data_IF_831497909253
#
_entry.id   IF_831497909253
#
_cell.length_a   1.000
_cell.length_b   1.000
_cell.length_c   1.000
_cell.angle_alpha   90.00
_cell.angle_beta   90.00
_cell.angle_gamma   90.00
#
_symmetry.space_group_name_H-M   'P 1'
#
loop_
_entity.id
_entity.type
_entity.pdbx_description
1 polymer ?
#
# COMPACT_ATOMS: atom_id res chain seq x y z
N UNK A 1 -50.05 17.07 1.33
CA UNK A 1 -49.68 17.64 3.33
C UNK A 1 -49.42 16.06 3.79
N UNK A 2 -48.86 15.73 4.27
CA UNK A 2 -47.26 17.14 5.16
C UNK A 2 -45.98 15.97 5.48
N UNK A 3 -44.84 16.62 5.39
CA UNK A 3 -43.62 16.17 5.44
C UNK A 3 -43.48 16.21 7.15
N UNK A 4 -42.34 15.42 7.04
CA UNK A 4 -41.26 15.82 8.18
C UNK A 4 -41.32 14.61 9.13
N UNK A 5 -39.86 13.81 9.51
CA UNK A 5 -38.87 13.71 9.80
C UNK A 5 -38.60 14.33 10.93
N UNK A 6 -37.86 13.63 11.89
CA UNK A 6 -37.04 14.01 12.80
C UNK A 6 -36.64 12.77 14.09
N UNK A 7 -35.56 11.60 13.42
CA UNK A 7 -34.53 11.22 13.99
C UNK A 7 -33.62 11.82 14.52
N UNK A 8 -33.36 12.57 15.58
CA UNK A 8 -32.00 13.33 15.67
C UNK A 8 -30.95 11.99 16.13
N UNK A 9 -30.01 12.49 14.77
CA UNK A 9 -28.84 11.41 14.62
C UNK A 9 -27.52 12.27 15.95
N UNK A 10 -27.26 12.66 17.16
CA UNK A 10 -26.40 13.11 17.59
C UNK A 10 -25.05 12.53 16.95
N UNK A 11 -24.55 13.60 16.11
CA UNK A 11 -22.97 13.41 15.86
C UNK A 11 -22.34 13.86 16.80
N UNK A 12 -21.67 12.20 17.17
CA UNK A 12 -20.70 12.00 18.00
C UNK A 12 -19.40 12.46 16.96
N UNK A 13 -19.16 13.69 17.29
CA UNK A 13 -17.48 14.45 17.26
C UNK A 13 -16.79 13.50 17.66
N UNK A 14 -16.04 12.88 16.59
CA UNK A 14 -14.79 11.29 17.04
C UNK A 14 -13.56 12.33 17.23
N UNK A 15 -13.13 12.55 18.60
CA UNK A 15 -12.24 13.06 19.01
C UNK A 15 -10.98 12.89 18.08
N UNK A 16 -10.19 13.62 17.20
CA UNK A 16 -9.35 13.49 15.96
C UNK A 16 -8.46 13.12 17.56
N UNK A 17 -8.00 11.94 17.24
CA UNK A 17 -6.25 11.36 17.80
C UNK A 17 -5.57 12.08 16.83
N UNK A 18 -5.33 13.37 17.13
CA UNK A 18 -3.80 13.94 16.77
C UNK A 18 -3.09 13.58 16.35
N UNK A 19 -2.49 12.78 15.22
CA UNK A 19 -1.33 12.36 14.79
C UNK A 19 0.27 13.31 15.47
N UNK A 20 0.23 12.25 16.26
CA UNK A 20 1.84 12.51 17.10
C UNK A 20 2.62 12.28 15.94
N UNK A 21 3.21 13.47 15.85
CA UNK A 21 4.27 14.04 14.52
C UNK A 21 5.63 13.38 14.92
N UNK A 22 5.79 12.13 14.72
CA UNK A 22 7.45 11.52 14.49
C UNK A 22 7.67 12.12 14.18
N UNK A 23 8.83 12.91 15.23
CA UNK A 23 9.81 13.91 15.58
C UNK A 23 11.13 12.94 15.40
N UNK A 24 11.48 12.68 14.21
CA UNK A 24 12.68 11.34 13.97
C UNK A 24 13.73 12.47 14.39
N UNK A 25 14.61 11.76 15.61
CA UNK A 25 15.91 12.69 15.17
C UNK A 25 17.16 12.83 14.06
N UNK A 26 17.01 13.53 14.12
CA UNK A 26 17.79 13.88 12.58
C UNK A 26 18.86 13.40 12.59
N UNK A 27 19.46 12.78 11.55
CA UNK A 27 21.14 12.22 11.90
C UNK A 27 22.28 12.97 12.38
N UNK A 28 21.81 14.13 11.63
CA UNK A 28 22.72 15.37 11.17
C UNK A 28 22.98 15.92 12.72
N UNK A 29 22.27 15.94 13.50
CA UNK A 29 22.15 16.97 14.78
C UNK A 29 22.65 15.92 15.94
N UNK A 30 23.59 15.98 16.58
CA UNK A 30 23.93 15.20 18.26
C UNK A 30 22.93 15.54 19.13
N UNK A 31 22.56 14.90 20.21
CA UNK A 31 21.48 15.04 21.41
C UNK A 31 21.97 16.25 22.10
N UNK A 32 21.03 17.56 22.47
CA UNK A 32 21.79 18.48 23.14
C UNK A 32 21.79 18.22 24.55
N UNK A 33 22.97 18.92 25.26
CA UNK A 33 23.35 18.45 26.83
C UNK A 33 22.24 18.86 27.78
N UNK A 34 21.12 19.86 27.27
CA UNK A 34 19.73 19.58 28.13
C UNK A 34 19.68 18.37 28.13
N UNK A 35 19.39 17.72 27.22
CA UNK A 35 18.63 16.16 27.69
C UNK A 35 19.31 15.54 28.91
N UNK A 36 18.29 14.72 29.48
CA UNK A 36 18.47 13.99 30.63
C UNK A 36 19.26 12.89 29.79
N UNK A 37 18.85 12.06 29.35
CA UNK A 37 19.37 11.48 28.66
C UNK A 37 21.45 11.57 28.09
N UNK A 38 20.99 12.72 28.05
CA UNK A 38 22.95 13.26 26.82
C UNK A 38 23.48 12.94 28.11
N UNK A 39 23.14 13.81 29.62
CA UNK A 39 23.45 14.15 30.43
C UNK A 39 24.18 12.65 31.68
N UNK A 40 23.05 11.51 31.75
CA UNK A 40 23.41 10.53 32.49
C UNK A 40 24.19 9.61 31.67
N UNK A 41 24.63 9.47 30.31
CA UNK A 41 25.71 9.28 29.14
C UNK A 41 26.99 9.54 29.63
N UNK A 42 26.92 10.75 29.88
CA UNK A 42 28.28 11.72 30.13
C UNK A 42 28.64 11.38 31.57
N UNK A 43 27.35 11.99 32.56
CA UNK A 43 27.71 10.67 34.02
C UNK A 43 28.47 9.00 33.96
N UNK A 44 28.25 8.81 33.02
CA UNK A 44 28.32 7.24 32.83
C UNK A 44 29.67 6.78 32.42
N UNK A 45 30.58 8.07 32.11
CA UNK A 45 31.54 8.17 30.95
C UNK A 45 31.81 7.76 29.83
N UNK A 46 30.58 8.35 28.61
CA UNK A 46 30.07 8.10 27.35
C UNK A 46 30.71 9.42 27.50
N UNK A 47 31.71 9.36 26.00
CA UNK A 47 32.07 10.69 25.91
C UNK A 47 31.10 11.04 24.15
N UNK A 48 31.02 12.49 23.86
CA UNK A 48 30.18 12.85 22.69
C UNK A 48 30.81 12.96 21.25
N UNK A 49 30.67 12.16 20.70
CA UNK A 49 31.32 11.76 19.23
C UNK A 49 31.51 10.40 19.25
N UNK A 50 31.96 9.64 20.40
CA UNK A 50 32.41 8.05 20.42
C UNK A 50 31.21 6.99 20.85
N UNK A 51 31.38 5.57 20.11
CA UNK A 51 30.78 4.91 20.14
C UNK A 51 30.05 4.21 21.77
N UNK A 52 29.10 3.38 21.50
CA UNK A 52 29.29 3.56 23.26
C UNK A 52 29.56 1.43 23.16
N UNK A 53 30.55 1.34 24.21
CA UNK A 53 31.46 0.15 24.40
C UNK A 53 32.51 0.39 25.17
N UNK A 54 33.46 -1.08 25.53
CA UNK A 54 34.10 -1.03 26.04
C UNK A 54 35.14 -0.28 24.77
N UNK A 55 35.43 -0.72 23.70
CA UNK A 55 35.81 -0.20 22.75
C UNK A 55 35.60 0.89 21.94
N UNK A 56 34.52 1.27 22.44
CA UNK A 56 33.65 2.30 21.09
C UNK A 56 33.08 1.64 19.92
N UNK A 57 33.12 0.29 19.79
CA UNK A 57 32.80 -0.07 18.90
C UNK A 57 30.82 -0.13 18.67
N UNK A 58 30.05 0.72 19.20
CA UNK A 58 28.86 1.15 18.62
C UNK A 58 28.38 1.96 17.50
N UNK A 59 27.56 1.52 16.91
CA UNK A 59 27.36 2.64 15.63
C UNK A 59 27.06 4.04 16.61
N UNK A 60 27.69 5.10 15.88
CA UNK A 60 27.86 6.63 16.14
C UNK A 60 26.10 6.80 15.48
N UNK A 61 25.79 6.54 14.36
CA UNK A 61 24.48 6.98 14.25
C UNK A 61 23.45 5.70 13.75
N UNK A 62 22.08 5.86 14.16
CA UNK A 62 20.55 5.37 13.87
C UNK A 62 20.89 4.56 13.10
N UNK A 63 20.28 3.01 12.96
CA UNK A 63 20.10 2.85 11.72
C UNK A 63 18.46 2.65 11.14
N UNK A 64 18.64 3.08 9.79
CA UNK A 64 17.27 3.31 9.37
C UNK A 64 16.60 2.40 9.56
N UNK A 65 14.99 2.46 10.05
CA UNK A 65 14.47 1.34 9.57
C UNK A 65 13.32 1.73 8.41
N UNK A 66 12.79 1.08 7.73
CA UNK A 66 11.99 1.13 6.29
C UNK A 66 10.14 0.55 6.85
N UNK A 67 9.77 1.54 6.81
CA UNK A 67 8.28 1.17 7.09
C UNK A 67 7.61 0.79 5.80
N UNK A 68 6.82 -0.31 6.01
CA UNK A 68 6.36 -0.94 5.21
C UNK A 68 4.72 -0.89 5.54
N UNK A 69 4.49 0.50 4.34
CA UNK A 69 2.52 0.70 4.59
C UNK A 69 1.85 -0.05 4.28
N UNK A 70 2.31 -0.67 3.09
CA UNK A 70 1.65 -2.01 2.44
C UNK A 70 1.19 -3.28 3.06
N UNK A 71 0.10 -3.89 3.04
CA UNK A 71 0.17 -5.11 3.40
C UNK A 71 1.04 -6.44 2.05
N UNK A 72 2.10 -5.78 1.24
CA UNK A 72 1.98 -6.82 0.11
C UNK A 72 3.34 -7.33 1.04
N UNK A 73 3.34 -8.73 0.64
CA UNK A 73 4.96 -9.02 0.94
C UNK A 73 6.47 -8.91 0.69
N UNK A 74 6.93 -9.51 1.21
CA UNK A 74 9.08 -8.84 1.16
C UNK A 74 8.91 -9.29 -0.13
N UNK A 75 9.68 -8.42 -0.75
CA UNK A 75 10.27 -8.46 -1.93
C UNK A 75 9.36 -7.63 -3.31
N UNK A 76 8.48 -7.61 -2.76
CA UNK A 76 7.34 -6.89 -3.42
C UNK A 76 7.84 -5.50 -4.39
N UNK A 77 8.33 -4.96 -4.10
CA UNK A 77 8.84 -3.61 -3.86
C UNK A 77 9.58 -3.10 -5.22
N UNK A 78 8.69 -2.36 -6.09
CA UNK A 78 9.61 -2.16 -7.46
C UNK A 78 10.69 -1.10 -7.07
N UNK A 79 11.92 -0.96 -7.69
CA UNK A 79 12.31 0.23 -7.77
C UNK A 79 11.81 1.40 -8.25
N UNK A 80 11.14 2.32 -7.77
CA UNK A 80 10.44 3.25 -9.05
C UNK A 80 12.44 4.14 -9.15
N UNK A 81 12.35 4.39 -10.49
CA UNK A 81 13.59 5.19 -10.50
C UNK A 81 13.64 6.73 -10.06
N UNK A 82 14.27 6.67 -9.13
CA UNK A 82 14.47 8.14 -8.41
C UNK A 82 14.75 9.18 -9.33
N UNK A 83 13.78 10.37 -9.82
CA UNK A 83 14.38 11.91 -10.31
C UNK A 83 14.81 11.99 -9.13
N UNK A 84 16.07 12.69 -9.27
CA UNK A 84 16.53 13.07 -7.89
C UNK A 84 16.24 14.70 -8.30
N UNK A 85 15.75 14.63 -7.12
CA UNK A 85 15.48 16.15 -6.90
C UNK A 85 16.11 17.06 -6.16
N UNK A 86 17.12 17.67 -6.83
CA UNK A 86 17.54 18.91 -6.82
C UNK A 86 16.88 20.22 -7.77
N UNK A 87 16.17 21.16 -6.85
CA UNK A 87 14.95 22.08 -6.91
C UNK A 87 14.95 22.88 -8.31
N UNK A 88 13.88 23.67 -8.35
CA UNK A 88 13.25 24.62 -8.75
C UNK A 88 12.77 24.94 -10.35
N UNK A 89 11.19 24.77 -10.31
CA UNK A 89 10.45 25.58 -11.16
C UNK A 89 10.87 25.35 -12.92
N UNK A 90 9.50 25.36 -13.46
CA UNK A 90 8.87 25.72 -14.36
C UNK A 90 8.20 24.89 -15.12
N UNK A 91 6.82 25.50 -15.51
CA UNK A 91 6.12 24.66 -16.59
C UNK A 91 6.45 24.99 -17.71
N UNK A 92 6.47 23.93 -19.00
CA UNK A 92 5.31 24.30 -20.15
C UNK A 92 4.93 22.82 -20.50
N UNK A 93 3.43 23.35 -21.08
CA UNK A 93 2.91 22.27 -21.53
C UNK A 93 3.45 21.89 -22.58
N UNK A 94 2.86 20.20 -23.05
CA UNK A 94 3.74 19.47 -24.23
C UNK A 94 3.02 18.32 -24.93
N UNK A 95 1.64 18.57 -25.88
CA UNK A 95 1.78 16.74 -25.70
C UNK A 95 2.38 16.46 -26.73
N UNK A 96 1.90 14.91 -26.49
CA UNK A 96 2.82 13.83 -26.86
C UNK A 96 2.18 12.46 -27.49
N UNK A 97 1.27 12.43 -28.40
CA UNK A 97 0.55 11.69 -28.68
C UNK A 97 1.75 10.64 -29.38
N UNK A 98 1.84 9.56 -28.60
CA UNK A 98 2.39 8.09 -29.64
C UNK A 98 1.73 6.87 -29.14
N UNK A 99 1.16 6.23 -30.21
CA UNK A 99 0.60 5.24 -30.48
C UNK A 99 0.57 4.43 -29.71
N UNK A 100 -0.59 2.94 -29.61
CA UNK A 100 -0.79 2.05 -28.32
C UNK A 100 0.08 0.64 -28.52
N UNK A 101 1.26 0.23 -28.51
CA UNK A 101 1.88 -1.59 -27.82
C UNK A 101 0.54 -1.67 -27.36
N UNK A 102 -0.24 -2.41 -28.53
CA UNK A 102 -1.32 -3.40 -27.98
C UNK A 102 -0.48 -5.09 -27.37
N UNK A 103 -0.21 -4.89 -26.20
CA UNK A 103 -0.48 -6.09 -25.58
C UNK A 103 -1.55 -6.68 -25.53
N UNK A 104 -1.66 -7.97 -26.38
CA UNK A 104 -2.82 -9.21 -26.59
C UNK A 104 -3.33 -8.80 -24.69
N UNK A 105 -4.43 -8.54 -24.86
CA UNK A 105 -5.53 -8.63 -23.64
C UNK A 105 -5.77 -10.61 -23.56
N UNK A 106 -5.13 -10.97 -22.57
CA UNK A 106 -5.81 -12.22 -22.37
C UNK A 106 -7.31 -11.97 -22.31
N UNK A 107 -7.90 -13.08 -22.21
CA UNK A 107 -9.41 -13.14 -22.78
C UNK A 107 -10.00 -12.85 -21.15
N UNK A 108 -10.53 -11.58 -20.89
CA UNK A 108 -11.09 -11.49 -19.24
C UNK A 108 -11.45 -12.18 -18.65
N UNK A 109 -11.27 -12.41 -17.13
CA UNK A 109 -11.44 -13.19 -16.67
C UNK A 109 -13.13 -13.64 -16.62
N UNK A 110 -14.04 -13.03 -16.89
CA UNK A 110 -15.06 -12.71 -16.98
C UNK A 110 -15.83 -13.16 -18.42
N UNK A 111 -15.24 -12.94 -19.28
CA UNK A 111 -15.64 -13.73 -20.73
C UNK A 111 -15.16 -15.32 -20.59
N UNK A 112 -14.24 -15.78 -20.04
CA UNK A 112 -14.04 -17.15 -19.42
C UNK A 112 -15.14 -17.77 -18.92
N UNK A 113 -15.84 -16.68 -17.54
CA UNK A 113 -16.95 -17.52 -16.79
C UNK A 113 -17.86 -17.64 -17.79
N UNK A 114 -18.55 -16.72 -18.32
CA UNK A 114 -19.49 -16.44 -19.04
C UNK A 114 -19.78 -18.02 -19.92
N UNK A 115 -18.58 -17.98 -21.08
CA UNK A 115 -18.30 -18.84 -21.73
C UNK A 115 -18.38 -20.23 -21.40
N UNK A 116 -18.11 -20.58 -20.38
CA UNK A 116 -18.02 -21.96 -19.26
C UNK A 116 -19.54 -22.04 -18.95
N UNK A 117 -20.65 -21.00 -18.56
CA UNK A 117 -21.86 -21.81 -18.35
C UNK A 117 -22.74 -21.53 -19.09
N UNK A 118 -22.64 -21.14 -20.43
CA UNK A 118 -23.28 -21.10 -21.83
C UNK A 118 -23.05 -21.97 -22.32
N UNK A 119 -21.92 -22.88 -22.65
CA UNK A 119 -21.39 -23.95 -22.40
C UNK A 119 -22.11 -25.40 -21.90
N UNK A 120 -22.16 -25.37 -20.11
CA UNK A 120 -22.77 -25.75 -19.53
C UNK A 120 -23.91 -25.75 -19.86
N UNK A 121 -25.02 -25.07 -20.11
CA UNK A 121 -26.35 -24.84 -20.51
C UNK A 121 -26.82 -25.60 -21.58
N UNK A 122 -25.73 -25.24 -22.56
CA UNK A 122 -25.43 -26.42 -24.05
C UNK A 122 -25.28 -27.88 -23.72
N UNK A 123 -25.06 -28.40 -23.09
CA UNK A 123 -24.60 -29.68 -22.23
C UNK A 123 -25.60 -30.12 -21.96
N UNK A 124 -25.95 -29.23 -21.22
CA UNK A 124 -27.47 -29.59 -20.20
C UNK A 124 -28.71 -29.79 -21.76
N UNK A 125 -28.78 -29.02 -22.17
CA UNK A 125 -29.44 -29.45 -23.48
C UNK A 125 -29.39 -29.69 -24.59
N UNK A 126 -28.51 -29.96 -24.66
CA UNK A 126 -28.03 -31.41 -25.57
C UNK A 126 -28.24 -32.61 -25.07
N UNK A 127 -27.69 -33.15 -23.91
CA UNK A 127 -27.97 -34.58 -22.79
C UNK A 127 -29.74 -34.23 -22.66
N UNK A 128 -30.48 -33.63 -22.47
CA UNK A 128 -31.55 -33.46 -22.68
C UNK A 128 -32.23 -34.03 -24.23
N UNK A 129 -32.07 -33.30 -25.00
CA UNK A 129 -32.38 -33.31 -26.28
C UNK A 129 -32.13 -34.84 -27.10
N UNK A 130 -30.64 -35.38 -26.46
CA UNK A 130 -30.15 -36.40 -27.15
C UNK A 130 -30.65 -37.75 -26.38
N UNK A 131 -30.96 -37.58 -24.99
CA UNK A 131 -31.68 -38.52 -24.39
C UNK A 131 -33.58 -38.92 -24.75
N UNK A 132 -34.28 -38.02 -25.04
CA UNK A 132 -35.13 -37.40 -25.78
C UNK A 132 -35.08 -38.44 -26.78
N UNK A 133 -34.08 -38.23 -28.35
CA UNK A 133 -34.06 -38.47 -29.70
C UNK A 133 -33.39 -40.08 -29.64
N UNK A 134 -32.71 -40.25 -28.54
CA UNK A 134 -32.00 -41.73 -28.86
C UNK A 134 -32.69 -42.94 -28.42
N UNK A 135 -33.44 -42.28 -26.86
CA UNK A 135 -33.86 -43.09 -25.87
C UNK A 135 -35.31 -42.55 -25.58
N UNK A 136 -36.34 -43.38 -26.09
CA UNK A 136 -37.82 -42.07 -26.15
C UNK A 136 -38.26 -43.15 -24.81
N UNK A 137 -38.00 -44.30 -24.23
CA UNK A 137 -39.39 -45.44 -23.46
C UNK A 137 -38.66 -44.94 -21.67
N UNK A 138 -38.06 -44.00 -20.92
CA UNK A 138 -37.30 -43.89 -20.21
C UNK A 138 -37.74 -42.78 -19.33
N UNK A 139 -38.61 -41.52 -19.84
CA UNK A 139 -39.49 -40.68 -19.41
C UNK A 139 -41.33 -40.81 -18.65
#
# INVERSE_FOLDING_TARGET
MELASGFDDASSSGLGMDRVSNMGSSTSTPINSSNIGFQLLKKHGWKEGTGLGISEQGRLEPVHAYVNNNKRGLGSYKPKKAKEQLGNLENPDGKCETLPKKKAKGISKKLKKMQEFEERLQEKEFDRTFFREFWPDNV
#
